data_IF_640875658861
#
_entry.id   IF_640875658861
#
_cell.length_a   1.000
_cell.length_b   1.000
_cell.length_c   1.000
_cell.angle_alpha   90.00
_cell.angle_beta   90.00
_cell.angle_gamma   90.00
#
_symmetry.space_group_name_H-M   'P 1'
#
loop_
_entity.id
_entity.type
_entity.pdbx_description
1 polymer ?
#
# COMPACT_ATOMS: atom_id res chain seq x y z
N UNK A 1 11.89 32.86 -1.85
CA UNK A 1 10.58 32.31 -2.54
C UNK A 1 8.97 32.30 -1.78
N UNK A 2 8.61 33.58 -2.43
CA UNK A 2 7.32 34.11 -2.02
C UNK A 2 6.31 32.78 -2.52
N UNK A 3 4.87 32.01 -1.67
CA UNK A 3 4.38 31.13 -2.19
C UNK A 3 3.20 32.45 -2.44
N UNK A 4 2.75 32.55 -4.01
CA UNK A 4 1.27 33.33 -3.95
C UNK A 4 0.30 32.27 -3.99
N UNK A 5 -0.60 32.68 -2.93
CA UNK A 5 -1.76 32.72 -2.30
C UNK A 5 -2.35 32.93 -3.94
N UNK A 6 -3.41 31.79 -4.36
CA UNK A 6 -4.24 32.32 -5.44
C UNK A 6 -5.42 32.48 -4.65
N UNK A 7 -5.90 33.70 -4.33
CA UNK A 7 -7.78 33.59 -3.76
C UNK A 7 -8.49 33.61 -5.25
N UNK A 8 -9.38 32.18 -5.26
CA UNK A 8 -10.47 32.55 -6.30
C UNK A 8 -11.81 33.09 -5.70
N UNK A 9 -12.16 34.18 -6.82
CA UNK A 9 -13.65 35.17 -6.97
C UNK A 9 -14.44 34.14 -7.65
N UNK A 10 -15.09 32.77 -7.07
CA UNK A 10 -16.04 31.95 -7.54
C UNK A 10 -15.83 30.85 -7.30
N UNK A 11 -17.05 29.35 -7.62
CA UNK A 11 -16.70 28.24 -7.58
C UNK A 11 -15.37 27.21 -8.22
N UNK A 12 -14.52 27.07 -7.02
CA UNK A 12 -13.59 26.33 -7.51
C UNK A 12 -13.60 25.18 -8.80
N UNK A 13 -13.15 25.46 -9.88
CA UNK A 13 -13.41 24.16 -11.18
C UNK A 13 -13.79 22.90 -10.90
N UNK A 14 -13.97 22.31 -11.13
CA UNK A 14 -14.20 20.72 -10.86
C UNK A 14 -13.03 19.79 -11.10
N UNK A 15 -12.31 19.97 -12.24
CA UNK A 15 -10.74 19.40 -12.15
C UNK A 15 -9.77 19.62 -11.30
N UNK A 16 -10.30 20.12 -10.41
CA UNK A 16 -9.20 20.10 -8.91
C UNK A 16 -9.83 19.69 -7.53
N UNK A 17 -10.27 18.85 -7.49
CA UNK A 17 -10.79 18.09 -6.79
C UNK A 17 -9.83 17.60 -6.31
N UNK A 18 -9.43 17.29 -4.83
CA UNK A 18 -8.35 16.07 -4.03
C UNK A 18 -8.78 14.63 -5.18
N UNK A 19 -8.19 14.29 -5.86
CA UNK A 19 -8.97 12.51 -6.14
C UNK A 19 -8.43 11.86 -4.74
N UNK A 20 -9.79 11.45 -3.71
CA UNK A 20 -9.73 11.05 -2.91
C UNK A 20 -9.11 9.65 -2.95
N UNK A 21 -8.09 9.45 -2.40
CA UNK A 21 -7.45 7.73 -2.51
C UNK A 21 -8.36 6.89 -1.47
N UNK A 22 -8.63 5.69 -1.58
CA UNK A 22 -9.55 5.05 -0.82
C UNK A 22 -8.18 4.88 0.45
N UNK A 23 -7.00 5.19 -0.16
CA UNK A 23 -6.14 4.33 1.20
C UNK A 23 -5.55 5.43 1.96
N UNK A 24 -5.76 6.91 1.60
CA UNK A 24 -6.09 7.62 2.75
C UNK A 24 -7.01 7.68 4.09
N UNK A 25 -7.89 6.75 3.72
CA UNK A 25 -9.09 6.56 4.52
C UNK A 25 -8.96 5.55 5.66
N UNK A 26 -8.95 5.60 6.89
CA UNK A 26 -9.06 4.85 8.16
C UNK A 26 -9.90 3.52 7.97
N UNK A 27 -10.66 3.17 7.09
CA UNK A 27 -11.74 2.18 6.97
C UNK A 27 -11.04 0.86 6.14
N UNK A 28 -9.80 2.02 5.11
CA UNK A 28 -9.25 0.86 4.10
C UNK A 28 -8.20 0.61 4.59
N UNK A 29 -7.41 1.47 5.72
CA UNK A 29 -6.20 1.24 6.37
C UNK A 29 -6.47 -0.13 7.54
N UNK A 30 -7.52 0.65 7.76
CA UNK A 30 -8.53 -1.12 8.61
C UNK A 30 -8.58 -2.16 8.14
N UNK A 31 -9.54 -2.37 7.17
CA UNK A 31 -9.18 -3.69 6.67
C UNK A 31 -7.91 -3.81 5.53
N UNK A 32 -7.04 -3.85 5.26
CA UNK A 32 -5.60 -3.92 4.97
C UNK A 32 -5.55 -4.43 5.81
N UNK A 33 -4.96 -3.94 7.48
CA UNK A 33 -4.75 -4.26 8.59
C UNK A 33 -5.34 -5.80 9.05
N UNK A 34 -6.67 -5.59 9.10
CA UNK A 34 -7.32 -6.53 9.21
C UNK A 34 -6.74 -7.77 8.46
N UNK A 35 -6.81 -7.67 7.12
CA UNK A 35 -6.31 -8.89 6.41
C UNK A 35 -4.55 -9.47 6.09
N UNK A 36 -3.82 -8.13 6.72
CA UNK A 36 -2.81 -8.86 7.02
C UNK A 36 -2.84 -9.76 8.50
N UNK A 37 -3.34 -9.13 9.55
CA UNK A 37 -3.58 -10.30 10.68
C UNK A 37 -4.12 -11.19 10.85
N UNK A 38 -5.17 -11.17 9.78
CA UNK A 38 -6.31 -12.53 9.53
C UNK A 38 -5.13 -13.73 8.59
N UNK A 39 -4.18 -13.30 8.00
CA UNK A 39 -3.25 -14.26 7.52
C UNK A 39 -2.05 -14.39 8.36
N UNK A 40 -2.35 -14.07 10.36
CA UNK A 40 -1.10 -14.61 10.71
C UNK A 40 -0.16 -13.51 10.86
N UNK A 41 -0.07 -12.01 10.35
CA UNK A 41 0.93 -10.83 10.35
C UNK A 41 0.89 -10.58 11.65
N UNK A 42 1.29 -9.76 11.91
CA UNK A 42 1.75 -8.50 13.83
C UNK A 42 1.99 -8.22 12.94
N UNK A 43 1.01 -6.84 12.70
CA UNK A 43 1.12 -5.37 11.63
C UNK A 43 1.55 -4.68 12.41
N UNK A 44 2.68 -3.69 12.05
CA UNK A 44 3.44 -2.72 13.07
C UNK A 44 2.58 -1.56 12.44
N UNK A 45 2.62 -1.11 11.18
CA UNK A 45 2.18 0.46 10.73
C UNK A 45 2.11 0.10 9.53
N UNK A 46 1.05 1.28 9.32
CA UNK A 46 0.22 1.47 7.78
C UNK A 46 0.77 2.88 7.68
N UNK A 47 1.38 3.08 6.47
CA UNK A 47 1.76 4.47 6.02
C UNK A 47 1.14 4.68 4.70
N UNK A 48 0.22 5.41 4.60
CA UNK A 48 -0.42 6.17 3.07
C UNK A 48 0.12 7.55 2.74
N UNK A 49 0.92 7.51 1.40
CA UNK A 49 1.14 8.50 0.66
C UNK A 49 -0.18 9.55 0.72
N UNK A 50 0.32 11.05 0.60
CA UNK A 50 -0.76 12.10 0.28
C UNK A 50 -0.55 12.58 -0.84
N UNK A 51 0.08 11.36 -1.96
CA UNK A 51 0.03 11.96 -3.56
C UNK A 51 -0.70 11.30 -4.41
N UNK A 52 -0.69 12.11 -5.56
CA UNK A 52 -1.55 12.11 -6.66
C UNK A 52 -1.81 10.35 -7.14
N UNK A 53 -0.94 9.56 -6.87
CA UNK A 53 -1.36 7.97 -7.32
C UNK A 53 -1.71 7.34 -5.60
N UNK A 54 -1.90 7.68 -4.92
CA UNK A 54 -2.64 7.28 -3.68
C UNK A 54 -1.60 6.31 -2.88
N UNK A 55 -0.12 6.13 -3.03
CA UNK A 55 0.77 4.53 -3.08
C UNK A 55 0.20 4.62 -0.96
N UNK A 56 0.58 3.17 -0.88
CA UNK A 56 0.38 2.91 0.70
C UNK A 56 1.23 1.85 1.00
N UNK A 57 2.28 1.12 1.82
CA UNK A 57 3.27 0.31 2.84
C UNK A 57 2.20 0.56 4.26
N UNK A 58 2.30 -1.34 4.17
CA UNK A 58 2.25 -1.72 5.49
C UNK A 58 3.44 -2.61 5.79
N UNK A 59 3.83 -2.40 6.81
CA UNK A 59 5.26 -2.84 7.72
C UNK A 59 4.48 -3.91 8.70
N UNK A 60 4.89 -4.95 8.65
CA UNK A 60 4.19 -6.53 9.74
C UNK A 60 5.62 -7.33 10.00
N UNK A 61 5.61 -8.37 10.86
CA UNK A 61 6.50 -8.78 11.04
C UNK A 61 5.56 -10.62 11.49
N UNK A 62 6.39 -11.48 10.23
CA UNK A 62 5.76 -12.85 10.00
C UNK A 62 7.23 -13.62 10.47
N UNK A 63 6.50 -14.50 11.51
CA UNK A 63 8.00 -16.05 11.80
C UNK A 63 9.11 -15.23 11.96
N UNK A 64 9.37 -14.36 12.29
CA UNK A 64 10.41 -13.77 12.67
C UNK A 64 11.25 -12.57 12.24
N UNK A 65 10.10 -13.00 10.47
CA UNK A 65 10.81 -12.14 9.74
C UNK A 65 10.21 -10.88 9.19
N UNK A 66 10.69 -9.40 8.87
CA UNK A 66 10.00 -8.01 9.27
C UNK A 66 10.15 -7.72 7.38
N UNK A 67 8.68 -8.07 7.32
CA UNK A 67 8.37 -8.02 5.80
C UNK A 67 7.26 -6.83 5.91
N UNK A 68 7.41 -6.36 4.39
CA UNK A 68 6.32 -5.18 4.09
C UNK A 68 5.40 -5.10 3.02
N UNK A 69 4.06 -5.25 2.96
CA UNK A 69 3.17 -4.72 1.31
C UNK A 69 3.33 -3.47 0.80
N UNK A 70 3.76 -3.24 0.09
CA UNK A 70 4.15 -2.12 -1.14
C UNK A 70 2.65 -1.91 -2.20
N UNK A 71 2.00 -0.83 -1.92
CA UNK A 71 0.99 -0.90 -3.22
C UNK A 71 1.99 0.52 -3.71
N UNK A 72 2.18 0.67 -5.04
CA UNK A 72 2.56 1.58 -5.57
C UNK A 72 1.83 1.87 -7.04
N UNK A 73 0.76 3.19 -6.65
CA UNK A 73 -0.31 3.60 -7.37
C UNK A 73 0.09 3.98 -8.96
N UNK A 74 1.55 4.15 -9.28
CA UNK A 74 1.52 4.56 -10.33
C UNK A 74 1.92 3.89 -11.28
N UNK A 75 2.46 2.51 -10.51
CA UNK A 75 2.56 1.24 -11.39
C UNK A 75 1.35 0.16 -11.55
N UNK A 76 0.01 0.23 -10.39
CA UNK A 76 -0.86 -0.45 -10.08
C UNK A 76 0.22 -1.51 -9.83
N UNK A 77 1.03 -1.40 -8.76
CA UNK A 77 1.40 -2.80 -8.38
C UNK A 77 1.72 -3.66 -7.28
N UNK A 78 1.14 -4.51 -6.24
CA UNK A 78 1.48 -5.11 -5.02
C UNK A 78 2.16 -5.59 -4.91
N UNK A 79 3.57 -5.02 -4.10
CA UNK A 79 4.79 -5.96 -3.87
C UNK A 79 4.86 -6.62 -2.00
N UNK A 80 5.23 -8.01 -2.25
CA UNK A 80 5.41 -8.21 -0.74
C UNK A 80 7.08 -8.63 -0.92
N UNK A 81 7.45 -7.68 -0.01
CA UNK A 81 9.16 -7.59 0.33
C UNK A 81 9.00 -8.09 1.61
N UNK A 82 10.47 -8.73 1.84
CA UNK A 82 10.96 -8.88 2.84
C UNK A 82 12.50 -8.26 3.60
N UNK A 83 13.04 -7.80 4.37
CA UNK A 83 14.06 -7.26 4.86
C UNK A 83 14.54 -8.61 5.04
N UNK A 84 16.25 -8.09 4.23
CA UNK A 84 17.34 -9.19 4.41
C UNK A 84 18.13 -8.50 5.50
N UNK A 85 19.14 -9.15 5.64
CA UNK A 85 20.19 -8.76 7.07
C UNK A 85 20.70 -8.03 7.10
N UNK A 86 20.90 -6.90 5.67
CA UNK A 86 21.42 -5.81 5.66
C UNK A 86 20.59 -4.97 5.80
N UNK A 87 20.24 -3.37 4.66
CA UNK A 87 19.00 -2.27 4.25
C UNK A 87 18.36 -2.80 3.08
N UNK A 88 18.29 -3.68 2.92
CA UNK A 88 17.86 -4.07 1.16
C UNK A 88 16.47 -5.21 1.66
N UNK A 89 16.13 -4.80 0.59
CA UNK A 89 14.69 -6.00 0.96
C UNK A 89 14.26 -6.68 -0.41
N UNK A 90 13.50 -8.09 -0.07
CA UNK A 90 13.93 -8.79 -1.58
C UNK A 90 12.38 -8.68 -1.81
N UNK A 91 12.18 -8.94 -2.96
CA UNK A 91 10.52 -9.22 -3.39
C UNK A 91 10.32 -10.49 -3.20
N UNK A 92 9.28 -11.04 -2.17
CA UNK A 92 8.91 -12.30 -2.37
C UNK A 92 7.67 -12.66 -3.46
N UNK A 93 7.02 -11.99 -3.48
CA UNK A 93 6.39 -11.79 -4.93
C UNK A 93 5.04 -10.24 -4.86
N UNK A 94 4.70 -10.26 -5.95
CA UNK A 94 3.80 -9.52 -6.38
C UNK A 94 2.35 -9.76 -7.57
N UNK A 95 1.61 -8.34 -6.85
CA UNK A 95 0.34 -8.88 -7.95
C UNK A 95 -0.26 -7.48 -8.59
N UNK A 96 -0.60 -7.36 -9.98
CA UNK A 96 -1.75 -6.36 -10.36
C UNK A 96 -2.73 -6.21 -9.60
N UNK A 97 -2.67 -4.85 -9.06
CA UNK A 97 -3.98 -4.23 -8.38
C UNK A 97 -4.40 -3.27 -9.05
N UNK A 98 -5.92 -3.00 -9.66
CA UNK A 98 -6.05 -1.40 -9.41
C UNK A 98 -6.29 -0.59 -8.69
N UNK A 99 -6.54 0.48 -7.96
CA UNK A 99 -6.61 1.39 -6.90
C UNK A 99 -8.10 1.32 -6.21
N UNK A 100 -8.65 1.01 -7.13
CA UNK A 100 -10.35 1.37 -6.62
C UNK A 100 -10.98 0.08 -6.27
N UNK A 101 -10.57 -0.99 -6.11
CA UNK A 101 -10.95 -2.44 -5.85
C UNK A 101 -10.66 -2.82 -4.46
N UNK A 102 -11.09 -2.25 -3.63
CA UNK A 102 -10.75 -3.09 -2.76
C UNK A 102 -10.48 -4.38 -1.92
N UNK A 103 -11.86 -4.66 -3.03
CA UNK A 103 -12.23 -6.24 -2.49
C UNK A 103 -10.82 -7.09 -3.61
N UNK A 104 -10.48 -6.72 -4.66
CA UNK A 104 -8.96 -7.14 -5.24
C UNK A 104 -7.70 -7.21 -4.67
N UNK A 105 -7.92 -5.86 -3.67
CA UNK A 105 -6.74 -5.39 -2.97
C UNK A 105 -6.27 -6.83 -1.40
N UNK A 106 -7.77 -6.81 -1.06
CA UNK A 106 -7.79 -7.61 0.13
C UNK A 106 -7.61 -9.42 -0.38
N UNK A 107 -8.04 -9.58 -1.60
CA UNK A 107 -7.90 -10.94 -2.36
C UNK A 107 -6.42 -10.98 -2.96
N UNK A 108 -5.76 -9.86 -3.41
CA UNK A 108 -4.46 -9.84 -3.46
C UNK A 108 -3.41 -10.15 -2.29
N UNK A 109 -3.85 -9.18 -1.19
CA UNK A 109 -2.92 -9.32 -0.05
C UNK A 109 -3.09 -10.68 0.63
N UNK A 110 -4.45 -11.37 0.70
CA UNK A 110 -4.54 -12.99 0.61
C UNK A 110 -3.65 -13.78 0.14
N UNK A 111 -3.62 -13.68 -1.22
CA UNK A 111 -2.78 -14.41 -2.27
C UNK A 111 -1.17 -14.50 -1.97
N UNK A 112 -0.96 -13.05 -2.06
CA UNK A 112 0.90 -13.17 -1.45
C UNK A 112 1.46 -13.65 -0.31
N UNK A 113 0.42 -13.26 1.11
CA UNK A 113 0.85 -13.68 2.12
C UNK A 113 0.41 -15.57 2.24
N UNK A 114 -0.36 -16.31 1.39
CA UNK A 114 -0.84 -17.45 1.52
C UNK A 114 -0.07 -18.82 0.41
N UNK A 115 0.37 -17.41 -0.16
CA UNK A 115 1.88 -18.34 -0.85
C UNK A 115 3.06 -18.76 -0.04
N UNK A 116 3.22 -19.92 -0.09
CA UNK A 116 4.18 -20.12 0.49
C UNK A 116 5.61 -19.87 -0.06
N UNK A 117 6.34 -19.23 0.61
CA UNK A 117 7.52 -18.54 0.00
C UNK A 117 8.53 -19.18 -1.31
N UNK A 118 8.34 -18.60 -2.21
CA UNK A 118 8.48 -19.05 -3.30
C UNK A 118 9.70 -18.78 -3.91
N UNK A 119 10.44 -19.48 -2.88
CA UNK A 119 11.78 -19.75 -3.29
C UNK A 119 12.80 -18.72 -4.32
N UNK A 120 13.79 -17.55 -3.80
CA UNK A 120 14.59 -18.20 -4.67
C UNK A 120 14.92 -18.17 -6.08
N UNK A 121 14.21 -17.33 -7.00
CA UNK A 121 14.68 -17.49 -8.53
C UNK A 121 16.46 -17.25 -8.43
N UNK A 122 16.92 -18.37 -8.87
CA UNK A 122 18.23 -19.00 -9.12
C UNK A 122 19.33 -17.57 -10.14
#
# INVERSE_FOLDING_TARGET
MAEHEVMWIGRRPAAMAPVEHPATSEAFADAVTGACAGCGCDVQDYVAAAGSYGSWLVRFERDGNRQRLVWNGKDGKLVLEQATTGVDWNELGSSPVSERDETQFLMAIRDLLKAPDHAAQT
#
